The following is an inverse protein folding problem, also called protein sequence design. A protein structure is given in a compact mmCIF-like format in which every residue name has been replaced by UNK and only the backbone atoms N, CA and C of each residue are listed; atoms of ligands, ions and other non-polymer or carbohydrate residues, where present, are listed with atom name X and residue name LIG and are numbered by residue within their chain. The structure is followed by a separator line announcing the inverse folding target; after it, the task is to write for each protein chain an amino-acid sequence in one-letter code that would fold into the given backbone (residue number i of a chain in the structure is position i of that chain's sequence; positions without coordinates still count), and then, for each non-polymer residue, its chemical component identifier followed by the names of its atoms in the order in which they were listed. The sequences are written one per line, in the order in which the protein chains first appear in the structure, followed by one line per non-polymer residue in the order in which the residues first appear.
data_IF_180103521725
#
_entry.id   IF_180103521725
#
_cell.length_a   1.000
_cell.length_b   1.000
_cell.length_c   1.000
_cell.angle_alpha   90.00
_cell.angle_beta   90.00
_cell.angle_gamma   90.00
#
_symmetry.space_group_name_H-M   'P 1'
#
loop_
_entity.id
_entity.type
_entity.pdbx_description
1 polymer ?
#
# COMPACT_ATOMS: atom_id res chain seq x y z
N UNK A 1 3.49 -19.74 30.71
CA UNK A 1 2.31 -19.36 30.68
C UNK A 1 1.65 -19.36 32.18
N UNK A 2 1.95 -18.26 33.18
CA UNK A 2 1.54 -18.42 34.48
C UNK A 2 0.32 -17.29 35.05
N UNK A 3 -0.83 -17.84 34.27
CA UNK A 3 -2.64 -17.05 34.38
C UNK A 3 -3.80 -18.23 34.51
N UNK A 4 -3.24 -19.59 35.18
CA UNK A 4 -4.20 -20.45 35.25
C UNK A 4 -4.90 -21.11 34.15
N UNK A 5 -4.68 -20.75 32.58
CA UNK A 5 -5.39 -20.74 31.57
C UNK A 5 -4.62 -21.91 30.75
N UNK A 6 -5.54 -23.63 30.42
CA UNK A 6 -5.44 -24.66 30.15
C UNK A 6 -4.69 -24.39 29.27
N UNK A 7 -3.32 -24.92 28.52
CA UNK A 7 -2.94 -24.74 27.29
C UNK A 7 -3.26 -24.68 25.66
N UNK A 8 -3.99 -25.33 25.99
CA UNK A 8 -5.18 -26.43 24.60
C UNK A 8 -6.22 -25.31 24.39
N UNK A 9 -6.71 -24.13 25.14
CA UNK A 9 -7.70 -23.15 25.00
C UNK A 9 -7.07 -21.52 24.58
N UNK A 10 -5.64 -21.58 24.77
CA UNK A 10 -4.59 -20.46 24.19
C UNK A 10 -4.39 -20.60 22.25
N UNK A 11 -5.07 -19.65 21.61
CA UNK A 11 -5.16 -19.97 20.40
C UNK A 11 -4.52 -18.47 20.16
N UNK A 12 -3.46 -18.36 19.12
CA UNK A 12 -2.84 -17.73 18.45
C UNK A 12 -3.17 -17.15 17.53
N UNK A 13 -4.21 -16.19 17.36
CA UNK A 13 -4.90 -15.69 16.41
C UNK A 13 -4.53 -15.02 15.07
N UNK A 14 -2.95 -15.01 15.05
CA UNK A 14 -2.17 -14.68 14.12
C UNK A 14 -2.10 -12.98 14.35
N UNK A 15 -1.71 -11.90 13.38
CA UNK A 15 -1.68 -10.67 13.66
C UNK A 15 -2.71 -9.91 13.00
N UNK A 16 -3.09 -9.35 14.33
CA UNK A 16 -4.77 -8.46 13.84
C UNK A 16 -4.49 -7.02 12.70
N UNK A 17 -3.34 -7.22 12.63
CA UNK A 17 -2.30 -5.82 11.63
C UNK A 17 -2.79 -6.49 10.00
N UNK A 18 -3.40 -7.99 9.81
CA UNK A 18 -3.27 -8.97 8.91
C UNK A 18 -4.76 -9.57 9.15
N UNK A 19 -5.90 -9.06 8.71
CA UNK A 19 -7.52 -9.10 8.71
C UNK A 19 -7.61 -9.60 7.04
N UNK A 20 -7.31 -10.94 6.69
CA UNK A 20 -8.19 -11.37 5.14
C UNK A 20 -9.51 -10.68 4.88
N UNK A 21 -9.81 -11.07 5.67
CA UNK A 21 -11.75 -9.67 5.55
C UNK A 21 -11.48 -8.57 5.07
N UNK A 22 -10.56 -7.97 5.44
CA UNK A 22 -10.20 -6.37 5.65
C UNK A 22 -9.21 -6.31 4.16
N UNK A 23 -8.32 -7.10 3.83
CA UNK A 23 -7.39 -6.72 3.00
C UNK A 23 -7.74 -7.33 1.38
N UNK A 24 -8.27 -8.66 1.47
CA UNK A 24 -8.87 -9.18 0.47
C UNK A 24 -9.71 -8.19 -0.16
N UNK A 25 -9.47 -8.55 -1.68
CA UNK A 25 -10.34 -7.45 -2.70
C UNK A 25 -10.84 -8.07 -3.95
N UNK A 26 -12.31 -8.54 -3.32
CA UNK A 26 -12.74 -9.37 -5.02
C UNK A 26 -12.84 -8.85 -6.41
N UNK A 27 -12.83 -9.54 -7.29
CA UNK A 27 -13.22 -8.93 -8.56
C UNK A 27 -14.37 -7.77 -8.83
N UNK A 28 -15.41 -7.98 -8.44
CA UNK A 28 -16.41 -6.97 -8.57
C UNK A 28 -15.45 -5.21 -7.17
N UNK A 29 -15.26 -5.61 -6.61
CA UNK A 29 -14.68 -4.66 -5.81
C UNK A 29 -13.45 -3.47 -6.26
N UNK A 30 -12.79 -4.78 -7.08
CA UNK A 30 -11.37 -4.25 -7.74
C UNK A 30 -12.27 -4.05 -8.78
N UNK A 31 -13.13 -3.97 -9.56
CA UNK A 31 -13.75 -3.52 -11.34
C UNK A 31 -14.64 -1.81 -10.13
N UNK A 32 -15.48 -2.49 -8.93
CA UNK A 32 -15.58 -1.10 -8.70
C UNK A 32 -14.71 0.30 -8.61
N UNK A 33 -13.27 0.13 -7.67
CA UNK A 33 -12.34 0.69 -7.53
C UNK A 33 -11.89 1.23 -8.84
N UNK A 34 -11.78 0.63 -9.70
CA UNK A 34 -10.91 0.35 -11.39
C UNK A 34 -11.97 1.49 -12.11
N UNK A 35 -12.93 1.42 -11.99
CA UNK A 35 -14.41 2.50 -12.30
C UNK A 35 -14.20 3.90 -12.00
N UNK A 36 -14.47 3.70 -10.53
CA UNK A 36 -14.68 5.22 -9.67
C UNK A 36 -13.32 6.12 -9.70
N UNK A 37 -12.28 5.40 -9.79
CA UNK A 37 -10.98 6.13 -9.41
C UNK A 37 -10.64 6.02 -11.12
N UNK A 38 -10.64 5.46 -11.95
CA UNK A 38 -10.34 5.50 -13.24
C UNK A 38 -9.11 4.76 -13.24
N UNK A 39 -8.94 3.71 -13.15
CA UNK A 39 -7.20 3.32 -12.63
C UNK A 39 -7.25 1.75 -14.13
N UNK A 40 -8.39 1.78 -15.08
CA UNK A 40 -7.78 0.87 -16.29
C UNK A 40 -7.32 1.84 -17.38
N UNK A 41 -5.67 0.83 -17.41
CA UNK A 41 -4.91 1.12 -18.25
C UNK A 41 -4.16 1.91 -18.09
N UNK A 42 -3.99 2.28 -16.49
CA UNK A 42 -3.41 3.18 -15.94
C UNK A 42 -1.96 2.27 -15.12
N UNK A 43 -0.92 3.29 -14.90
CA UNK A 43 0.05 2.55 -13.87
C UNK A 43 -0.21 3.21 -12.65
N UNK A 44 -0.40 2.25 -11.41
CA UNK A 44 -0.63 2.80 -10.20
C UNK A 44 -0.04 2.96 -9.45
N UNK A 45 0.60 4.56 -8.95
CA UNK A 45 1.33 4.65 -7.68
C UNK A 45 1.04 5.08 -6.57
N UNK A 46 0.50 4.35 -5.42
CA UNK A 46 0.06 4.54 -3.92
C UNK A 46 0.70 4.85 -3.43
N UNK A 47 0.86 5.93 -2.34
CA UNK A 47 1.26 6.21 -0.87
C UNK A 47 0.36 6.24 0.16
N UNK A 48 0.78 5.31 0.98
CA UNK A 48 -0.14 4.78 1.91
C UNK A 48 -0.09 5.35 3.71
N UNK A 49 -0.42 5.92 4.22
CA UNK A 49 -0.28 6.05 5.72
C UNK A 49 0.78 7.35 5.70
N UNK A 50 0.46 8.34 4.86
CA UNK A 50 1.71 9.39 4.28
C UNK A 50 1.20 10.18 5.34
N UNK A 51 2.50 10.74 6.62
CA UNK A 51 2.45 11.56 7.82
C UNK A 51 2.14 12.89 6.86
N UNK A 52 1.68 14.51 7.98
CA UNK A 52 1.96 15.76 7.56
C UNK A 52 3.13 16.09 6.79
N UNK A 53 4.20 15.66 7.52
CA UNK A 53 5.33 16.41 6.90
C UNK A 53 5.93 15.41 5.71
N UNK A 54 5.70 14.74 5.05
CA UNK A 54 5.75 13.89 3.91
C UNK A 54 4.56 14.53 2.66
N UNK A 55 3.76 14.88 2.99
CA UNK A 55 2.66 15.47 2.12
C UNK A 55 2.94 15.89 0.63
N UNK A 56 3.98 17.22 1.04
CA UNK A 56 4.92 17.88 0.02
C UNK A 56 5.57 17.14 -1.04
N UNK A 57 6.47 16.31 -0.08
CA UNK A 57 7.42 15.54 -0.83
C UNK A 57 6.21 14.33 -1.69
N UNK A 58 5.40 14.00 -1.45
CA UNK A 58 5.23 12.59 -1.72
C UNK A 58 4.17 13.55 -3.61
N UNK A 59 3.66 14.69 -2.89
CA UNK A 59 2.84 15.16 -4.14
C UNK A 59 4.44 15.76 -5.22
N UNK A 60 5.25 16.11 -4.66
CA UNK A 60 6.24 16.51 -5.68
C UNK A 60 6.82 14.96 -6.41
N UNK A 61 6.89 14.29 -6.53
CA UNK A 61 7.16 12.84 -6.83
C UNK A 61 6.23 12.39 -7.34
N UNK A 62 4.72 12.51 -7.00
CA UNK A 62 3.66 12.29 -8.03
C UNK A 62 3.78 13.37 -9.41
N UNK A 63 4.43 14.64 -9.39
CA UNK A 63 4.22 15.22 -10.63
C UNK A 63 5.47 15.38 -11.08
N UNK A 64 6.46 14.63 -10.68
CA UNK A 64 8.10 14.41 -11.20
C UNK A 64 7.23 13.18 -11.93
N UNK A 65 7.05 12.07 -11.55
CA UNK A 65 6.88 10.68 -12.29
C UNK A 65 5.41 10.96 -13.27
N UNK A 66 4.42 11.99 -13.30
CA UNK A 66 3.59 12.20 -14.00
C UNK A 66 4.60 12.86 -15.07
N UNK A 67 5.44 13.16 -15.13
CA UNK A 67 6.05 13.64 -16.70
C UNK A 67 6.65 12.93 -17.09
N UNK A 68 7.25 12.12 -16.61
CA UNK A 68 7.77 10.71 -17.15
C UNK A 68 6.75 9.60 -17.86
N UNK A 69 5.68 9.57 -16.87
CA UNK A 69 4.61 8.38 -17.04
C UNK A 69 3.66 8.65 -17.76
N UNK A 70 3.02 8.85 -18.70
CA UNK A 70 1.58 10.05 -19.27
C UNK A 70 0.42 9.17 -18.64
N UNK A 71 0.36 7.77 -18.42
CA UNK A 71 -0.76 7.34 -18.15
C UNK A 71 -0.65 6.87 -16.16
N UNK A 72 0.30 7.81 -15.52
CA UNK A 72 -0.26 7.45 -13.89
C UNK A 72 -1.34 8.02 -13.38
N UNK A 73 -1.56 7.21 -12.20
CA UNK A 73 -2.29 7.69 -11.57
C UNK A 73 -1.81 7.71 -10.19
N UNK A 74 -2.26 8.50 -9.17
CA UNK A 74 -1.39 8.53 -7.72
C UNK A 74 -2.47 8.08 -7.10
N UNK A 75 -2.30 7.72 -6.04
CA UNK A 75 -3.31 7.51 -4.95
C UNK A 75 -2.11 7.95 -3.23
N UNK A 76 -3.40 8.88 -3.16
CA UNK A 76 -2.27 9.22 -1.21
C UNK A 76 -3.56 8.87 -0.70
N UNK A 77 -3.03 8.27 0.32
CA UNK A 77 -3.77 7.96 2.23
C UNK A 77 -3.26 8.64 3.16
N UNK A 78 -4.14 9.68 3.53
CA UNK A 78 -2.77 10.30 4.82
C UNK A 78 -3.05 9.64 5.91
N UNK A 79 -2.41 9.40 6.80
CA UNK A 79 -2.62 9.00 8.24
C UNK A 79 -3.69 9.46 9.17
N UNK A 80 -3.84 10.87 9.09
CA UNK A 80 -4.68 11.66 9.28
C UNK A 80 -5.80 12.21 8.44
N UNK A 81 -7.02 11.92 8.33
CA UNK A 81 -7.89 12.89 7.39
C UNK A 81 -7.87 14.56 7.55
N UNK A 82 -7.68 14.60 8.57
CA UNK A 82 -7.40 16.82 8.96
C UNK A 82 -6.49 16.85 7.91
N UNK A 83 -5.09 15.82 7.57
CA UNK A 83 -4.19 16.49 6.41
C UNK A 83 -4.64 16.82 4.95
N UNK A 84 -6.10 16.06 4.63
CA UNK A 84 -6.41 16.07 3.13
C UNK A 84 -6.55 17.81 2.92
N UNK A 85 -7.12 18.79 3.65
CA UNK A 85 -6.90 20.20 3.91
C UNK A 85 -5.44 20.76 3.13
N UNK A 86 -4.39 20.31 3.88
CA UNK A 86 -3.04 20.09 3.97
C UNK A 86 -2.24 19.92 2.08
N UNK A 87 -2.94 18.62 2.41
CA UNK A 87 -2.68 18.08 0.82
C UNK A 87 -3.33 18.61 -0.35
N UNK A 88 -4.79 19.40 -0.17
CA UNK A 88 -4.68 20.13 -1.17
C UNK A 88 -4.27 21.20 -1.56
N UNK A 89 -3.67 21.82 -0.51
CA UNK A 89 -3.32 23.33 -0.52
C UNK A 89 -2.27 23.03 -1.23
N UNK A 90 -0.88 22.23 -0.92
CA UNK A 90 0.48 21.59 -1.36
C UNK A 90 0.09 21.24 -2.76
N UNK A 91 -1.14 20.71 -3.27
CA UNK A 91 -1.14 20.65 -5.03
C UNK A 91 -1.88 21.74 -5.65
N UNK A 92 -2.58 23.19 -4.90
CA UNK A 92 -2.24 23.87 -5.58
C UNK A 92 -0.94 24.78 -5.75
N UNK A 93 -0.05 24.45 -5.01
CA UNK A 93 1.44 24.27 -6.01
C UNK A 93 2.17 23.82 -7.08
N UNK A 94 1.16 22.94 -7.13
CA UNK A 94 1.68 21.62 -8.27
C UNK A 94 0.92 21.94 -9.78
N UNK A 95 1.39 21.60 -10.92
CA UNK A 95 0.46 21.23 -11.83
C UNK A 95 -0.38 19.89 -12.23
N UNK A 96 -0.73 19.16 -10.84
CA UNK A 96 -1.65 18.21 -10.92
C UNK A 96 -2.74 18.24 -10.20
N UNK A 97 -3.78 17.41 -11.14
CA UNK A 97 -5.18 17.93 -10.90
C UNK A 97 -5.15 17.04 -9.67
N UNK A 98 -6.02 17.43 -8.27
CA UNK A 98 -5.75 16.36 -7.40
C UNK A 98 -7.97 16.40 -6.86
N UNK A 99 -8.17 15.20 -6.57
CA UNK A 99 -9.81 14.99 -6.58
C UNK A 99 -9.50 14.37 -4.79
N UNK A 100 -10.64 14.01 -4.02
CA UNK A 100 -11.11 13.20 -3.31
C UNK A 100 -11.28 11.98 -3.90
N UNK A 101 -11.31 10.63 -3.46
CA UNK A 101 -12.30 9.73 -3.64
C UNK A 101 -14.08 9.63 -3.49
N UNK A 102 -14.06 10.61 -2.84
CA UNK A 102 -15.52 10.88 -2.36
C UNK A 102 -15.84 11.93 -3.62
N UNK A 103 -15.02 13.10 -3.57
CA UNK A 103 -15.43 14.03 -5.39
C UNK A 103 -15.54 12.88 -6.21
N UNK A 104 -15.28 11.68 -6.63
CA UNK A 104 -15.34 11.21 -8.17
C UNK A 104 -16.84 10.18 -7.97
N UNK A 105 -16.87 10.33 -6.41
CA UNK A 105 -18.37 9.31 -7.07
C UNK A 105 -19.72 10.28 -6.95
N UNK A 106 -19.52 10.97 -7.60
CA UNK A 106 -20.73 12.00 -7.73
C UNK A 106 -21.19 12.22 -9.17
N UNK A 107 -19.83 11.31 -9.99
CA UNK A 107 -19.63 11.39 -11.66
C UNK A 107 -19.24 12.59 -12.04
N UNK A 108 -18.91 13.82 -11.63
CA UNK A 108 -19.44 15.29 -11.72
C UNK A 108 -18.12 16.12 -12.36
N UNK A 109 -16.66 14.80 -11.47
CA UNK A 109 -15.70 15.09 -12.31
C UNK A 109 -15.01 14.08 -13.54
N UNK A 110 -14.28 15.05 -14.53
CA UNK A 110 -13.78 13.67 -15.34
C UNK A 110 -12.14 13.16 -14.56
N UNK A 111 -12.76 12.17 -14.46
CA UNK A 111 -11.74 11.19 -13.93
C UNK A 111 -10.18 10.68 -14.35
N UNK A 112 -10.53 10.39 -15.82
CA UNK A 112 -9.27 10.98 -16.82
C UNK A 112 -8.33 12.01 -16.18
N UNK A 113 -9.16 12.83 -16.22
CA UNK A 113 -8.28 14.17 -15.52
C UNK A 113 -7.78 14.25 -14.29
N UNK A 114 -7.56 13.39 -13.57
CA UNK A 114 -7.82 13.53 -12.37
C UNK A 114 -6.17 12.66 -12.65
N UNK A 115 -5.16 13.71 -11.58
CA UNK A 115 -3.74 12.90 -11.50
C UNK A 115 -3.75 12.02 -10.34
N UNK A 116 -4.14 13.13 -9.33
CA UNK A 116 -3.59 12.11 -7.30
C UNK A 116 -5.57 12.17 -6.86
N UNK A 117 -5.68 10.99 -6.45
CA UNK A 117 -6.65 10.68 -5.43
C UNK A 117 -6.52 10.49 -4.30
N UNK A 118 -6.72 11.51 -3.47
CA UNK A 118 -6.46 11.23 -1.97
C UNK A 118 -8.03 10.23 -1.40
N UNK A 119 -7.86 9.29 -0.75
CA UNK A 119 -8.22 8.76 -0.27
C UNK A 119 -8.93 9.71 1.41
N UNK A 120 -10.15 9.73 1.36
CA UNK A 120 -10.90 10.46 2.33
C UNK A 120 -11.98 9.62 3.21
N UNK A 121 -11.40 8.19 3.35
CA UNK A 121 -12.32 7.22 4.28
C UNK A 121 -11.10 6.46 5.01
N UNK A 122 -11.43 6.71 6.07
CA UNK A 122 -10.91 4.68 6.95
C UNK A 122 -10.94 3.79 6.98
N UNK A 123 -9.59 3.02 6.93
CA UNK A 123 -10.27 1.22 6.83
C UNK A 123 -10.06 0.54 4.91
N UNK A 124 -10.15 1.60 4.19
CA UNK A 124 -9.83 0.87 2.98
C UNK A 124 -8.48 0.82 1.92
N UNK A 125 -7.72 1.61 2.93
CA UNK A 125 -6.35 1.67 2.48
C UNK A 125 -5.57 0.22 2.07
N UNK A 126 -6.23 -0.80 2.82
CA UNK A 126 -5.56 -2.15 2.65
C UNK A 126 -5.55 -2.98 1.36
N UNK A 127 -6.99 -2.76 0.98
CA UNK A 127 -7.24 -3.41 0.05
C UNK A 127 -7.32 -2.45 -1.70
N UNK A 128 -6.37 -1.11 -0.94
CA UNK A 128 -6.45 -0.25 -2.03
C UNK A 128 -5.23 -0.34 -2.54
N UNK A 129 -4.43 -0.56 -1.24
CA UNK A 129 -3.15 -1.48 -1.96
C UNK A 129 -3.12 -2.57 -2.58
N UNK A 130 -3.46 -3.63 -2.86
CA UNK A 130 -4.41 -4.34 -4.08
C UNK A 130 -4.23 -3.80 -5.34
N UNK A 131 -4.53 -2.24 -5.43
CA UNK A 131 -4.44 -1.80 -6.54
C UNK A 131 -3.57 -1.14 -7.21
N UNK A 132 -2.25 -1.26 -6.23
CA UNK A 132 -0.95 -0.46 -6.94
C UNK A 132 -0.18 -1.48 -7.83
N UNK A 133 1.00 -0.67 -8.41
CA UNK A 133 2.40 -1.11 -9.14
C UNK A 133 3.29 -0.94 -8.77
N UNK A 134 3.25 0.09 -7.60
CA UNK A 134 4.05 0.64 -6.74
C UNK A 134 3.86 1.19 -5.82
N UNK A 135 4.24 0.91 -4.32
CA UNK A 135 3.71 1.33 -3.18
C UNK A 135 4.63 1.95 -2.26
N UNK A 136 4.52 3.66 -1.90
CA UNK A 136 5.02 3.77 -0.52
C UNK A 136 4.39 3.94 0.55
N UNK A 137 5.28 3.15 1.20
CA UNK A 137 4.62 2.82 2.44
C UNK A 137 5.01 4.50 3.55
N UNK A 138 3.88 5.41 3.65
CA UNK A 138 4.67 6.70 4.53
C UNK A 138 4.40 6.60 6.38
N UNK A 139 5.22 7.60 6.74
CA UNK A 139 5.53 7.87 8.06
C UNK A 139 6.93 7.25 8.46
N UNK A 140 7.14 7.04 7.48
CA UNK A 140 8.89 6.16 6.79
C UNK A 140 9.90 7.37 6.80
N UNK A 141 9.81 8.40 5.74
CA UNK A 141 10.91 9.66 5.35
C UNK A 141 10.99 10.27 6.37
N UNK A 142 10.12 10.77 6.95
CA UNK A 142 10.11 11.77 8.07
C UNK A 142 10.17 11.58 9.56
N UNK A 143 11.19 11.70 9.84
CA UNK A 143 11.23 11.15 11.78
C UNK A 143 9.46 11.54 12.17
N UNK A 144 8.50 11.15 12.62
CA UNK A 144 6.92 11.79 13.23
C UNK A 144 7.20 11.39 15.07
N UNK A 145 7.66 12.87 15.74
CA UNK A 145 7.84 13.15 16.79
C UNK A 145 8.39 12.08 17.99
N UNK A 146 8.31 12.59 19.11
CA UNK A 146 8.99 11.55 19.61
C UNK A 146 8.24 10.11 20.26
N UNK A 147 7.50 9.30 19.23
CA UNK A 147 6.59 8.72 19.17
C UNK A 147 6.61 7.36 17.89
N UNK A 148 7.13 6.31 18.57
CA UNK A 148 7.10 5.60 17.45
C UNK A 148 5.61 5.24 16.51
N UNK A 149 5.43 5.44 14.97
CA UNK A 149 4.60 5.17 14.59
C UNK A 149 4.32 4.04 13.65
N UNK A 150 3.15 3.74 14.47
CA UNK A 150 2.72 1.65 13.59
C UNK A 150 2.82 2.02 12.27
N UNK A 151 3.81 1.78 11.45
CA UNK A 151 3.58 1.63 10.08
C UNK A 151 3.18 -0.05 9.34
N UNK A 152 2.13 -0.19 8.68
CA UNK A 152 1.60 -1.44 8.29
C UNK A 152 2.33 -1.58 7.03
N UNK A 153 3.54 -2.37 6.61
CA UNK A 153 4.10 -2.82 5.66
C UNK A 153 3.19 -4.61 5.27
N UNK A 154 2.97 -5.37 6.38
CA UNK A 154 2.36 -6.03 5.81
C UNK A 154 1.14 -6.45 4.94
N UNK A 155 0.31 -4.94 4.88
CA UNK A 155 -0.71 -4.88 4.32
C UNK A 155 -0.43 -4.69 2.43
N UNK A 156 0.25 -4.05 1.92
CA UNK A 156 0.99 -3.99 0.90
C UNK A 156 1.65 -5.58 0.59
N UNK A 157 1.96 -6.18 1.26
CA UNK A 157 3.00 -7.98 1.14
C UNK A 157 1.90 -8.58 1.10
N UNK A 158 0.82 -8.75 1.81
CA UNK A 158 -0.46 -9.39 1.29
C UNK A 158 -0.87 -9.55 -0.23
N UNK A 159 -0.84 -8.34 -0.48
CA UNK A 159 -1.44 -7.82 -2.02
C UNK A 159 0.16 -8.50 -2.96
N UNK A 160 1.42 -8.69 -2.22
CA UNK A 160 2.53 -9.19 -3.29
C UNK A 160 2.99 -7.67 -3.86
N UNK A 161 2.48 -6.91 -3.40
CA UNK A 161 3.19 -5.23 -4.31
C UNK A 161 4.24 -5.09 -3.76
N UNK A 162 5.35 -4.20 -4.85
CA UNK A 162 6.67 -3.96 -4.05
C UNK A 162 6.61 -2.59 -3.78
N UNK A 163 7.52 -2.62 -2.38
CA UNK A 163 7.51 -1.23 -1.47
C UNK A 163 7.99 -0.61 -1.15
N UNK A 164 8.24 0.28 -1.27
CA UNK A 164 8.98 1.47 -0.83
C UNK A 164 9.20 2.42 0.31
N UNK A 165 10.48 1.90 1.44
CA UNK A 165 10.03 2.85 2.73
C UNK A 165 11.30 3.86 2.83
N UNK A 166 10.88 5.06 3.94
CA UNK A 166 12.04 5.78 4.28
C UNK A 166 12.92 4.76 5.47
N UNK A 167 14.03 6.14 5.83
CA UNK A 167 14.87 5.31 6.85
C UNK A 167 14.45 5.16 8.28
N UNK A 168 12.99 5.49 8.75
CA UNK A 168 12.68 5.51 9.66
C UNK A 168 11.66 4.94 10.21
N UNK A 169 12.34 3.42 9.26
CA UNK A 169 10.86 2.17 9.90
C UNK A 169 11.49 1.57 11.35
N UNK A 170 10.68 1.62 12.13
CA UNK A 170 10.83 0.92 13.60
C UNK A 170 10.68 -0.25 13.78
N UNK A 171 9.49 -1.13 12.46
CA UNK A 171 9.31 -2.38 13.23
C UNK A 171 9.11 -3.07 12.36
N UNK A 172 9.17 -4.66 11.76
CA UNK A 172 9.06 -5.52 10.62
C UNK A 172 10.93 -5.37 10.12
N UNK A 173 11.73 -4.84 10.60
CA UNK A 173 13.25 -4.97 10.14
C UNK A 173 13.71 -6.25 9.81
N UNK A 174 13.18 -7.31 10.31
CA UNK A 174 13.72 -8.44 9.43
C UNK A 174 12.90 -8.63 8.09
N UNK A 175 11.83 -8.57 7.83
CA UNK A 175 11.31 -8.47 6.70
C UNK A 175 11.78 -7.62 5.58
N UNK A 176 11.90 -6.07 6.13
CA UNK A 176 12.95 -4.93 5.01
C UNK A 176 13.78 -5.51 4.87
N UNK A 177 14.60 -6.10 5.90
CA UNK A 177 16.47 -6.43 5.62
C UNK A 177 15.98 -7.98 4.78
N UNK A 178 15.32 -9.00 4.82
CA UNK A 178 14.90 -9.73 3.53
C UNK A 178 14.58 -9.08 2.15
N UNK A 179 13.44 -8.15 2.32
CA UNK A 179 13.60 -7.50 1.39
C UNK A 179 14.43 -6.76 0.45
N UNK A 180 15.48 -6.13 1.45
CA UNK A 180 16.44 -5.57 0.60
C UNK A 180 17.27 -6.43 0.02
N UNK A 181 17.50 -7.72 0.24
CA UNK A 181 18.22 -8.65 -0.05
C UNK A 181 18.16 -9.05 -1.55
N UNK A 182 16.54 -8.39 -1.85
CA UNK A 182 16.41 -9.10 -3.38
C UNK A 182 16.21 -7.68 -3.79
N UNK A 183 15.59 -6.51 -3.27
CA UNK A 183 15.31 -5.22 -3.66
C UNK A 183 16.15 -3.81 -2.89
N UNK A 184 17.77 -4.06 -3.88
CA UNK A 184 18.36 -2.88 -2.74
C UNK A 184 17.81 -1.40 -2.57
N UNK A 185 17.09 -1.01 -3.06
CA UNK A 185 16.06 0.26 -3.16
C UNK A 185 14.65 0.18 -2.86
N UNK A 186 14.93 -0.58 -1.79
CA UNK A 186 13.63 -0.42 -0.80
C UNK A 186 13.79 0.92 0.54
N UNK A 187 14.26 0.93 0.73
CA UNK A 187 14.82 2.31 1.50
C UNK A 187 15.46 3.44 0.90
N UNK A 188 14.75 4.70 1.06
CA UNK A 188 15.32 5.80 0.19
C UNK A 188 14.92 6.56 1.53
N UNK A 189 16.09 8.05 1.28
CA UNK A 189 16.70 8.69 2.22
C UNK A 189 15.42 10.53 1.89
N UNK A 190 15.02 10.49 0.86
CA UNK A 190 14.96 11.92 0.40
C UNK A 190 14.00 12.00 -1.05
N UNK A 191 13.23 12.66 -1.69
CA UNK A 191 12.42 12.90 -2.49
C UNK A 191 13.23 12.47 -4.16
N UNK A 192 14.47 13.00 -4.14
CA UNK A 192 14.97 12.00 -5.43
C UNK A 192 15.31 10.29 -5.19
N UNK A 193 15.86 9.89 -4.06
CA UNK A 193 15.84 8.39 -3.59
C UNK A 193 14.25 8.06 -4.24
N UNK A 194 13.30 8.80 -3.39
CA UNK A 194 11.88 8.19 -3.71
C UNK A 194 11.53 8.09 -5.01
N UNK A 195 11.69 9.00 -5.62
CA UNK A 195 11.51 9.61 -7.22
C UNK A 195 12.17 8.18 -8.29
N UNK A 196 13.21 7.98 -7.72
CA UNK A 196 13.82 6.74 -9.00
C UNK A 196 13.67 5.79 -8.80
N UNK A 197 13.36 5.40 -7.02
CA UNK A 197 12.86 3.67 -7.02
C UNK A 197 11.34 3.20 -6.86
N UNK A 198 10.12 4.67 -7.55
CA UNK A 198 9.22 4.42 -7.62
C UNK A 198 9.12 4.27 -9.42
N UNK A 199 9.92 5.00 -9.99
CA UNK A 199 9.81 5.33 -11.42
C UNK A 199 10.38 3.68 -11.97
N UNK A 200 11.67 3.20 -11.75
CA UNK A 200 12.28 2.22 -11.84
C UNK A 200 11.07 0.77 -11.52
N UNK A 201 9.78 1.07 -10.30
CA UNK A 201 9.30 -0.11 -10.00
C UNK A 201 8.01 0.18 -11.48
N UNK A 202 7.44 1.46 -11.25
CA UNK A 202 6.69 1.57 -12.18
C UNK A 202 6.95 1.57 -14.04
N UNK A 203 8.54 1.08 -14.48
CA UNK A 203 8.94 1.55 -15.93
C UNK A 203 9.57 -0.61 -15.84
N UNK A 204 9.30 -0.89 -14.84
CA UNK A 204 10.22 -2.71 -15.09
C UNK A 204 8.92 -3.58 -14.66
N UNK A 205 7.86 -3.88 -15.24
CA UNK A 205 6.95 -5.01 -15.47
C UNK A 205 7.37 -6.13 -15.02
N UNK A 206 8.54 -6.93 -15.59
CA UNK A 206 9.56 -7.65 -15.19
C UNK A 206 10.14 -8.00 -13.79
N UNK A 207 10.60 -6.86 -13.28
CA UNK A 207 11.02 -7.08 -12.33
C UNK A 207 9.19 -6.99 -11.04
N UNK A 208 8.51 -6.20 -11.50
CA UNK A 208 7.34 -6.28 -10.47
C UNK A 208 6.81 -7.75 -10.34
N UNK A 209 6.63 -8.62 -11.40
CA UNK A 209 6.87 -9.92 -11.98
C UNK A 209 8.00 -11.02 -10.81
N UNK A 210 9.34 -10.30 -10.85
CA UNK A 210 9.77 -10.94 -10.14
C UNK A 210 9.71 -10.73 -8.68
N UNK A 211 8.90 -9.67 -8.00
CA UNK A 211 8.35 -9.45 -6.68
C UNK A 211 7.99 -10.16 -6.27
N UNK A 212 7.10 -10.26 -6.78
CA UNK A 212 5.29 -10.65 -6.47
C UNK A 212 5.80 -12.34 -6.69
N UNK A 213 6.79 -13.26 -7.71
CA UNK A 213 6.95 -14.44 -7.03
C UNK A 213 8.35 -14.58 -6.23
N UNK A 214 9.04 -13.79 -5.94
CA UNK A 214 9.56 -13.72 -4.35
C UNK A 214 8.66 -13.59 -3.20
N UNK A 215 8.05 -12.77 -3.27
CA UNK A 215 7.30 -12.73 -1.76
C UNK A 215 6.17 -13.97 -1.91
N UNK A 216 5.28 -14.07 -2.57
CA UNK A 216 4.81 -15.42 -3.08
C UNK A 216 5.13 -17.07 -2.37
N UNK A 217 6.96 -16.96 -2.83
CA UNK A 217 7.51 -18.04 -2.39
C UNK A 217 8.34 -17.89 -0.78
N UNK A 218 8.61 -16.61 -0.72
CA UNK A 218 9.42 -16.52 0.58
C UNK A 218 7.84 -16.54 1.90
N UNK A 219 6.70 -15.93 1.37
CA UNK A 219 5.16 -16.29 2.26
C UNK A 219 5.11 -18.01 2.40
N UNK A 220 5.59 -18.82 1.77
CA UNK A 220 5.60 -20.21 1.66
C UNK A 220 6.56 -20.74 2.68
N UNK A 221 7.45 -20.23 2.94
CA UNK A 221 8.82 -21.00 3.39
C UNK A 221 9.35 -20.25 4.93
N UNK A 222 8.72 -19.27 5.53
CA UNK A 222 9.32 -18.59 6.76
C UNK A 222 8.39 -18.71 8.25
N UNK A 223 8.59 -19.77 8.71
CA UNK A 223 7.30 -19.68 10.07
C UNK A 223 7.39 -18.16 10.87
N UNK A 224 8.40 -17.38 10.65
CA UNK A 224 8.37 -15.85 11.39
C UNK A 224 6.88 -14.78 10.94
N UNK A 225 6.10 -15.77 9.67
CA UNK A 225 5.46 -14.67 8.78
C UNK A 225 4.04 -15.73 9.46
N UNK A 226 3.93 -16.32 10.75
CA UNK A 226 2.82 -16.96 10.75
C UNK A 226 1.42 -16.35 11.05
N UNK A 227 1.49 -15.32 11.27
CA UNK A 227 0.47 -14.50 11.41
C UNK A 227 -0.11 -13.94 9.69
N UNK A 228 0.26 -13.74 9.00
CA UNK A 228 0.21 -13.76 7.47
C UNK A 228 -0.05 -14.95 6.58
N UNK A 229 0.57 -16.05 7.09
CA UNK A 229 0.35 -17.27 7.32
C UNK A 229 -0.73 -18.23 7.61
N UNK A 230 -1.63 -17.94 8.75
CA UNK A 230 -2.63 -18.34 9.09
C UNK A 230 -3.60 -17.31 8.54
N UNK A 231 -3.55 -16.21 8.41
CA UNK A 231 -4.68 -15.24 7.47
C UNK A 231 -4.20 -15.84 5.98
N UNK A 232 -3.62 -16.72 5.26
CA UNK A 232 -3.67 -17.10 4.17
C UNK A 232 -4.17 -18.48 4.15
N UNK A 233 -3.28 -18.98 4.78
CA UNK A 233 -3.93 -20.48 4.96
C UNK A 233 -5.43 -21.19 5.10
N UNK A 234 -6.23 -19.96 6.17
CA UNK A 234 -7.43 -20.41 6.39
C UNK A 234 -8.30 -20.02 4.84
N UNK A 235 -7.52 -18.95 4.01
CA UNK A 235 -8.36 -18.73 2.81
C UNK A 235 -8.42 -20.55 1.84
N UNK A 236 -7.20 -21.14 1.85
CA UNK A 236 -7.17 -22.21 0.95
C UNK A 236 -8.70 -22.82 1.24
N UNK A 237 -8.71 -23.16 2.92
CA UNK A 237 -10.23 -23.38 3.11
C UNK A 237 -11.81 -23.32 2.33
N UNK A 238 -11.86 -22.08 2.47
CA UNK A 238 -12.82 -21.58 2.16
C UNK A 238 -13.19 -21.50 0.66
N UNK A 239 -11.78 -21.16 -0.32
CA UNK A 239 -11.77 -21.24 -1.37
C UNK A 239 -12.44 -22.41 -2.21
N UNK A 240 -11.61 -23.31 -2.07
CA UNK A 240 -11.94 -24.92 -2.39
C UNK A 240 -13.04 -25.36 -1.76
N UNK A 241 -13.79 -24.94 -0.90
CA UNK A 241 -15.18 -25.12 -0.60
C UNK A 241 -16.35 -24.27 -1.43
N UNK A 242 -16.21 -23.25 -2.13
CA UNK A 242 -17.01 -22.77 -3.07
C UNK A 242 -16.79 -23.54 -4.43
N UNK A 243 -15.59 -24.01 -4.94
CA UNK A 243 -15.66 -24.86 -6.02
C UNK A 243 -16.19 -26.33 -6.39
N UNK A 244 -16.54 -27.38 -5.09
CA UNK A 244 -17.26 -28.13 -4.57
C UNK A 244 -18.61 -28.31 -4.61
N UNK A 245 -19.06 -26.95 -4.76
CA UNK A 245 -20.94 -27.28 -4.73
C UNK A 245 -21.06 -26.08 -5.95
N UNK A 246 -20.94 -26.98 -7.64
CA UNK A 246 -21.55 -26.75 -8.43
C UNK A 246 -21.88 -28.69 -9.42
#
# INVERSE_FOLDING_TARGET
VGLGVEENKIFVTGDLKIDPHRLSISEDERGYYDRIMGLTGKSVFIAGSVSQDEGEIILDVCEKLRSVISNLKCIIAPRFLDNIKDLKKYAEKTSLSVATKTDLLDEKADKDKIDVILLDAYGELGKVYGLGDAIFVGGTLKPFADKPLGQNILEPLFHCKPIVVGPNVKNDFDVIKKLQGFWPNIIVKDSSALFNSISSLLLDEGFRGNYFKFIKDSIKFDCDISGLMKALSGLRDKVVATKMTC
#
